data_IF_094135952561
#
_entry.id   IF_094135952561
#
_cell.length_a   1.000
_cell.length_b   1.000
_cell.length_c   1.000
_cell.angle_alpha   90.00
_cell.angle_beta   90.00
_cell.angle_gamma   90.00
#
_symmetry.space_group_name_H-M   'P 1'
#
loop_
_entity.id
_entity.type
_entity.pdbx_description
1 polymer ?
#
# COMPACT_ATOMS: atom_id res chain seq x y z
N UNK A 1 6.54 -15.11 -19.29
CA UNK A 1 6.88 -13.84 -20.13
C UNK A 1 6.84 -12.60 -18.85
N UNK A 2 6.67 -12.79 -17.63
CA UNK A 2 7.19 -11.65 -16.79
C UNK A 2 8.40 -11.87 -16.39
N UNK A 3 9.10 -12.69 -16.25
CA UNK A 3 10.70 -13.21 -15.67
C UNK A 3 11.76 -11.95 -16.29
N UNK A 4 11.51 -11.66 -17.28
CA UNK A 4 12.26 -11.17 -18.44
C UNK A 4 12.05 -9.71 -18.49
N UNK A 5 11.44 -8.86 -17.82
CA UNK A 5 11.18 -7.86 -18.19
C UNK A 5 12.04 -7.35 -17.03
N UNK A 6 12.21 -5.55 -17.42
CA UNK A 6 13.44 -5.03 -17.03
C UNK A 6 13.33 -4.73 -15.45
N UNK A 7 13.91 -5.07 -14.39
CA UNK A 7 13.71 -4.71 -13.13
C UNK A 7 12.36 -3.07 -13.15
N UNK A 8 13.26 -1.70 -13.30
CA UNK A 8 11.98 -1.03 -13.41
C UNK A 8 10.38 -1.09 -13.71
N UNK A 9 10.57 -1.97 -14.81
CA UNK A 9 8.85 -2.04 -15.18
C UNK A 9 7.88 -3.00 -14.03
N UNK A 10 9.11 -4.10 -13.53
CA UNK A 10 8.37 -4.92 -12.40
C UNK A 10 7.97 -4.08 -11.40
N UNK A 11 8.84 -3.16 -10.51
CA UNK A 11 8.78 -2.38 -9.72
C UNK A 11 7.36 -1.25 -9.88
N UNK A 12 7.20 -0.73 -11.40
CA UNK A 12 6.30 -0.15 -11.81
C UNK A 12 5.09 -0.84 -11.81
N UNK A 13 4.87 -2.56 -12.19
CA UNK A 13 3.76 -2.88 -12.31
C UNK A 13 3.35 -3.23 -10.82
N UNK A 14 3.64 -3.53 -10.20
CA UNK A 14 3.96 -3.86 -8.75
C UNK A 14 2.67 -2.94 -7.71
N UNK A 15 3.67 -1.47 -8.39
CA UNK A 15 2.97 0.20 -7.79
C UNK A 15 1.49 0.16 -8.52
N UNK A 16 1.02 -0.27 -10.00
CA UNK A 16 0.42 0.22 -10.84
C UNK A 16 -0.67 -0.88 -10.92
N UNK A 17 -0.55 -1.56 -9.81
CA UNK A 17 -1.66 -2.33 -9.28
C UNK A 17 -2.19 -1.95 -7.88
N UNK A 18 -0.78 -1.49 -7.12
CA UNK A 18 -1.13 -1.39 -5.82
C UNK A 18 -2.31 0.24 -5.58
N UNK A 19 -1.79 0.99 -6.51
CA UNK A 19 -2.27 2.79 -6.32
C UNK A 19 -3.65 2.56 -6.85
N UNK A 20 -4.09 2.20 -7.83
CA UNK A 20 -5.51 2.17 -8.33
C UNK A 20 -6.17 1.35 -7.47
N UNK A 21 -5.96 0.52 -6.59
CA UNK A 21 -6.47 -0.35 -5.66
C UNK A 21 -6.70 0.34 -4.64
N UNK A 22 -5.65 0.84 -3.82
CA UNK A 22 -5.67 1.82 -2.68
C UNK A 22 -7.03 2.96 -3.25
N UNK A 23 -7.33 3.70 -4.39
CA UNK A 23 -7.68 4.52 -4.70
C UNK A 23 -9.37 4.38 -4.97
N UNK A 24 -9.60 2.70 -5.08
CA UNK A 24 -10.79 2.50 -5.06
C UNK A 24 -11.33 2.14 -3.85
N UNK A 25 -10.59 1.38 -2.94
CA UNK A 25 -10.65 1.63 -1.88
C UNK A 25 -11.37 2.62 -0.87
N UNK A 26 -10.26 4.00 -1.52
CA UNK A 26 -10.91 5.03 -0.89
C UNK A 26 -12.01 5.72 -1.56
N UNK A 27 -11.96 5.75 -3.07
CA UNK A 27 -13.30 6.14 -3.41
C UNK A 27 -14.81 5.23 -2.97
N UNK A 28 -14.69 4.00 -2.47
CA UNK A 28 -15.51 3.24 -1.89
C UNK A 28 -16.23 3.02 -0.61
N UNK A 29 -14.90 4.09 0.52
CA UNK A 29 -15.30 4.54 1.31
C UNK A 29 -15.83 5.83 1.48
N UNK A 30 -15.52 6.83 0.64
CA UNK A 30 -15.78 8.02 0.89
C UNK A 30 -17.40 8.19 0.06
N UNK A 31 -17.83 7.49 -0.96
CA UNK A 31 -19.02 7.09 -0.91
C UNK A 31 -19.87 6.57 -0.20
N UNK A 32 -19.76 5.41 0.63
CA UNK A 32 -20.30 4.81 1.54
C UNK A 32 -20.50 5.76 2.57
N UNK A 33 -19.43 6.88 3.02
CA UNK A 33 -19.79 7.37 4.25
C UNK A 33 -20.74 8.46 3.90
N UNK A 34 -20.44 9.00 2.87
CA UNK A 34 -21.67 10.10 2.37
C UNK A 34 -23.20 10.26 1.89
N UNK A 35 -22.79 8.89 1.74
CA UNK A 35 -24.20 7.79 1.48
C UNK A 35 -25.03 8.12 2.93
N UNK A 36 -24.17 7.40 3.87
CA UNK A 36 -24.79 7.74 5.43
C UNK A 36 -24.99 8.70 6.31
N UNK A 37 -24.13 9.90 5.85
CA UNK A 37 -24.32 10.91 6.54
C UNK A 37 -25.43 11.28 5.90
N UNK A 38 -26.12 11.58 4.80
CA UNK A 38 -27.27 12.02 3.76
C UNK A 38 -28.58 11.43 4.81
N UNK A 39 -28.18 10.16 4.73
CA UNK A 39 -29.48 9.74 5.44
C UNK A 39 -29.54 9.70 6.76
N UNK A 40 -28.63 9.89 7.57
CA UNK A 40 -29.03 10.60 8.73
C UNK A 40 -28.95 12.25 9.10
N UNK A 41 -28.60 12.84 8.29
CA UNK A 41 -28.98 14.16 7.94
C UNK A 41 -30.86 14.42 8.01
N UNK A 42 -31.20 13.56 7.16
CA UNK A 42 -32.98 13.55 6.83
C UNK A 42 -33.38 13.19 8.23
N UNK A 43 -32.92 11.82 8.64
CA UNK A 43 -33.43 11.28 10.03
C UNK A 43 -33.30 12.36 11.39
N UNK A 44 -32.32 12.71 11.44
CA UNK A 44 -31.98 13.29 12.46
C UNK A 44 -32.65 15.25 12.53
N UNK A 45 -32.29 15.83 11.16
CA UNK A 45 -32.49 17.49 11.19
C UNK A 45 -33.65 17.71 10.34
N UNK A 46 -34.43 16.42 9.53
CA UNK A 46 -35.87 16.28 8.87
C UNK A 46 -37.00 16.01 9.80
N UNK A 47 -36.66 14.39 9.71
CA UNK A 47 -37.64 13.73 10.59
C UNK A 47 -38.03 13.93 12.05
N UNK A 48 -37.43 13.55 12.85
CA UNK A 48 -37.06 14.04 13.80
C UNK A 48 -37.69 15.35 14.44
N UNK A 49 -37.46 16.84 13.66
CA UNK A 49 -37.90 17.58 13.83
C UNK A 49 -39.40 17.60 13.43
N UNK A 50 -39.69 17.07 12.46
CA UNK A 50 -41.21 17.35 12.11
C UNK A 50 -41.94 16.07 12.84
N UNK A 51 -41.46 15.17 13.37
CA UNK A 51 -42.27 14.60 15.12
C UNK A 51 -42.21 15.60 16.03
N UNK A 52 -41.29 16.16 16.57
CA UNK A 52 -41.47 17.01 17.43
C UNK A 52 -42.29 17.96 17.30
N UNK A 53 -42.26 18.50 16.27
CA UNK A 53 -43.66 19.99 16.37
C UNK A 53 -44.97 19.02 15.46
N UNK A 54 -45.26 17.74 15.07
CA UNK A 54 -46.14 17.02 15.28
C UNK A 54 -46.60 16.77 16.43
N UNK A 55 -45.70 16.13 17.69
CA UNK A 55 -45.61 16.27 19.19
C UNK A 55 -46.50 17.34 19.53
N UNK A 56 -45.71 18.11 19.80
CA UNK A 56 -45.58 20.03 19.89
C UNK A 56 -47.75 20.23 19.48
N UNK A 57 -47.74 19.58 18.15
CA UNK A 57 -49.50 20.06 17.77
C UNK A 57 -50.42 19.46 18.47
N UNK A 58 -49.86 18.22 18.91
CA UNK A 58 -50.96 16.59 19.17
C UNK A 58 -51.10 17.16 20.81
N UNK A 59 -50.14 17.77 21.57
CA UNK A 59 -50.10 18.11 22.83
C UNK A 59 -51.03 19.20 23.28
N UNK A 60 -50.78 20.09 22.28
CA UNK A 60 -51.83 21.13 22.07
C UNK A 60 -53.33 21.44 21.84
N UNK A 61 -53.77 20.04 21.30
CA UNK A 61 -54.93 19.84 20.92
C UNK A 61 -55.60 19.27 22.13
N UNK A 62 -54.66 18.06 22.95
CA UNK A 62 -55.35 17.82 24.37
C UNK A 62 -55.22 18.93 25.50
N UNK A 63 -54.75 19.92 25.16
CA UNK A 63 -54.88 21.08 26.25
C UNK A 63 -56.29 21.88 25.73
N UNK A 64 -56.08 21.66 24.18
CA UNK A 64 -57.51 22.47 24.17
C UNK A 64 -58.64 21.81 24.48
N UNK A 65 -59.11 20.29 24.27
CA UNK A 65 -59.45 19.47 24.95
C UNK A 65 -59.86 19.48 26.32
N UNK A 66 -58.24 19.47 27.37
CA UNK A 66 -59.10 20.12 28.52
C UNK A 66 -59.65 21.33 28.83
N UNK A 67 -59.05 22.53 28.32
CA UNK A 67 -59.84 23.96 28.75
C UNK A 67 -60.99 23.95 28.58
N UNK A 68 -61.64 23.05 27.30
CA UNK A 68 -63.00 22.89 26.75
C UNK A 68 -63.86 22.25 28.01
N UNK A 69 -63.53 21.75 28.36
CA UNK A 69 -64.00 20.31 29.84
C UNK A 69 -63.96 21.25 30.84
N UNK A 70 -62.90 22.59 31.38
CA UNK A 70 -62.41 22.97 32.34
C UNK A 70 -63.81 24.57 32.09
N UNK A 71 -64.31 24.74 31.19
CA UNK A 71 -64.80 25.91 31.31
C UNK A 71 -66.01 25.58 30.93
N UNK A 72 -66.59 24.07 30.59
CA UNK A 72 -68.06 23.91 30.91
C UNK A 72 -68.44 23.36 32.80
N UNK A 73 -67.38 22.88 33.13
CA UNK A 73 -66.99 22.49 34.63
C UNK A 73 -66.88 23.41 35.68
N UNK A 74 -66.09 24.44 35.45
CA UNK A 74 -66.33 25.59 37.00
C UNK A 74 -67.37 25.92 37.34
N UNK A 75 -67.39 26.37 38.47
CA UNK A 75 -68.34 26.97 38.72
C UNK A 75 -68.55 28.41 39.35
N UNK A 76 -67.24 28.65 39.17
CA UNK A 76 -67.42 30.51 38.96
C UNK A 76 -66.73 30.91 37.95
N UNK A 77 -67.89 31.87 37.23
CA UNK A 77 -67.56 32.06 35.93
C UNK A 77 -66.61 33.31 35.79
N UNK A 78 -66.14 33.98 36.68
CA UNK A 78 -65.35 34.54 37.01
C UNK A 78 -63.65 34.44 36.34
N UNK A 79 -63.51 33.03 36.59
CA UNK A 79 -62.42 31.97 35.70
C UNK A 79 -62.59 31.86 34.46
N UNK A 80 -63.62 32.14 33.90
CA UNK A 80 -64.01 31.60 32.87
C UNK A 80 -62.66 32.62 31.42
N UNK A 81 -61.93 33.97 31.68
CA UNK A 81 -61.62 34.16 30.64
C UNK A 81 -59.90 34.07 31.24
N UNK A 82 -59.67 33.83 32.22
CA UNK A 82 -58.68 33.17 32.58
C UNK A 82 -58.02 31.27 31.90
N UNK A 83 -59.11 30.58 31.95
CA UNK A 83 -59.38 29.52 30.86
C UNK A 83 -59.07 29.33 29.88
N UNK A 84 -60.14 30.84 29.31
CA UNK A 84 -60.01 31.27 27.61
C UNK A 84 -58.36 31.52 27.22
N UNK A 85 -57.32 32.26 28.09
CA UNK A 85 -56.23 32.63 27.53
C UNK A 85 -55.21 31.18 27.60
N UNK A 86 -55.45 30.02 28.39
CA UNK A 86 -54.84 28.94 28.11
C UNK A 86 -55.17 28.47 27.02
N UNK A 87 -56.91 28.66 26.71
CA UNK A 87 -56.59 27.85 25.14
C UNK A 87 -56.14 28.73 23.88
N UNK A 88 -55.89 29.88 24.12
CA UNK A 88 -55.46 30.88 22.92
C UNK A 88 -54.10 30.52 22.97
N UNK A 89 -53.37 30.46 24.37
CA UNK A 89 -51.71 30.32 24.47
C UNK A 89 -51.80 28.98 23.41
N UNK A 90 -52.47 27.95 23.70
CA UNK A 90 -52.49 26.05 23.36
C UNK A 90 -52.57 26.84 21.59
N UNK A 91 -53.95 27.27 21.40
CA UNK A 91 -53.91 27.75 19.64
C UNK A 91 -52.61 28.48 18.92
N UNK A 92 -51.86 28.84 19.36
CA UNK A 92 -51.19 29.89 19.32
C UNK A 92 -50.05 28.56 19.21
N UNK A 93 -49.55 28.26 19.86
CA UNK A 93 -48.06 26.86 19.75
C UNK A 93 -49.22 26.03 18.97
N UNK A 94 -49.86 25.83 18.64
CA UNK A 94 -50.32 24.87 17.62
C UNK A 94 -49.98 25.22 16.44
N UNK A 95 -50.16 26.72 15.88
CA UNK A 95 -50.09 27.11 14.50
C UNK A 95 -49.28 27.72 14.32
N UNK A 96 -48.38 28.10 15.48
CA UNK A 96 -46.80 27.97 15.24
C UNK A 96 -45.61 26.74 15.00
N UNK A 97 -46.58 25.75 15.63
CA UNK A 97 -45.39 24.45 14.74
C UNK A 97 -45.92 23.96 14.11
N UNK A 98 -47.07 24.01 13.33
CA UNK A 98 -48.07 23.87 11.87
C UNK A 98 -47.45 24.68 10.79
N UNK A 99 -47.09 25.86 10.92
CA UNK A 99 -46.41 26.73 10.31
C UNK A 99 -45.01 26.32 10.04
N UNK A 100 -44.65 26.24 11.12
CA UNK A 100 -43.05 25.75 11.34
C UNK A 100 -42.77 23.98 10.42
N UNK A 101 -43.51 23.26 10.53
CA UNK A 101 -43.74 22.18 9.85
C UNK A 101 -43.89 22.11 7.93
N UNK A 102 -44.66 23.51 7.74
CA UNK A 102 -44.41 24.19 6.31
C UNK A 102 -43.52 23.98 5.17
N UNK A 103 -42.61 24.75 6.53
CA UNK A 103 -40.88 24.67 5.91
C UNK A 103 -40.26 23.39 5.18
N UNK A 104 -40.55 22.11 6.10
CA UNK A 104 -40.04 21.06 5.48
C UNK A 104 -40.39 20.37 4.38
N UNK A 105 -39.65 20.01 3.43
CA UNK A 105 -40.11 18.94 2.54
C UNK A 105 -40.91 18.03 2.81
N UNK A 106 -42.38 18.23 1.80
CA UNK A 106 -43.05 17.09 2.08
C UNK A 106 -43.47 16.29 0.65
N UNK A 107 -43.90 15.21 0.89
CA UNK A 107 -44.33 14.22 -0.36
C UNK A 107 -45.47 14.62 -0.44
N UNK A 108 -46.42 13.65 -1.65
CA UNK A 108 -47.23 13.87 -2.05
C UNK A 108 -48.76 13.21 -0.80
N UNK A 109 -48.53 11.93 -0.48
CA UNK A 109 -48.59 11.28 0.81
C UNK A 109 -48.50 12.26 2.24
N UNK A 110 -47.66 13.07 2.44
CA UNK A 110 -47.67 14.24 3.36
C UNK A 110 -48.75 14.71 3.49
N UNK A 111 -48.69 15.41 1.85
CA UNK A 111 -49.82 16.89 1.55
C UNK A 111 -50.87 16.48 2.19
N UNK A 112 -51.30 15.22 1.61
CA UNK A 112 -52.57 14.69 1.53
C UNK A 112 -53.01 14.46 3.05
N UNK A 113 -52.18 13.83 3.97
CA UNK A 113 -52.65 13.77 5.23
C UNK A 113 -52.77 14.90 6.06
N UNK A 114 -51.65 15.82 5.89
CA UNK A 114 -51.96 17.07 6.56
C UNK A 114 -52.54 18.16 5.94
N UNK A 115 -53.19 17.98 5.04
CA UNK A 115 -54.52 18.69 4.18
C UNK A 115 -55.79 17.95 5.33
N UNK A 116 -55.75 16.85 5.80
CA UNK A 116 -56.63 16.48 6.13
C UNK A 116 -56.50 16.68 8.16
N UNK A 117 -55.57 16.91 8.55
CA UNK A 117 -55.23 17.46 9.66
C UNK A 117 -55.83 19.02 9.80
N UNK A 118 -55.28 19.61 8.99
CA UNK A 118 -55.91 21.16 8.47
C UNK A 118 -57.25 21.45 8.35
N UNK A 119 -57.93 20.07 7.95
CA UNK A 119 -59.54 20.27 8.01
C UNK A 119 -60.10 19.95 8.86
N UNK A 120 -59.52 18.60 9.85
CA UNK A 120 -59.79 18.20 11.12
C UNK A 120 -59.87 19.32 12.10
N UNK A 121 -58.60 20.17 12.28
CA UNK A 121 -58.47 21.46 12.92
C UNK A 121 -59.63 22.32 12.56
N UNK A 122 -60.26 22.99 11.36
CA UNK A 122 -60.61 24.14 10.94
C UNK A 122 -62.23 23.24 11.38
N UNK A 123 -62.78 22.26 11.53
CA UNK A 123 -64.13 21.76 11.70
C UNK A 123 -64.07 21.59 12.99
N UNK A 124 -62.96 21.08 14.38
CA UNK A 124 -62.92 21.34 15.53
C UNK A 124 -63.21 22.78 16.11
N UNK A 125 -62.32 23.73 15.46
CA UNK A 125 -62.38 24.83 15.95
C UNK A 125 -63.40 25.92 15.93
N UNK A 126 -64.60 25.56 14.79
CA UNK A 126 -65.81 26.07 14.75
C UNK A 126 -66.48 25.92 15.52
N UNK A 127 -66.64 24.38 16.00
CA UNK A 127 -67.45 23.88 17.22
C UNK A 127 -67.30 24.58 18.37
N UNK A 128 -65.72 24.56 18.77
CA UNK A 128 -65.12 24.70 19.66
C UNK A 128 -65.41 26.26 20.24
N UNK A 129 -64.96 27.14 19.11
CA UNK A 129 -65.52 28.45 19.25
C UNK A 129 -67.52 28.83 19.15
N UNK A 130 -68.34 27.98 19.28
CA UNK A 130 -69.28 27.75 19.36
C UNK A 130 -69.66 27.19 20.72
N UNK A 131 -69.16 26.39 21.34
CA UNK A 131 -68.61 25.89 23.11
C UNK A 131 -68.40 27.46 23.40
N UNK A 132 -67.91 28.11 23.27
CA UNK A 132 -66.74 29.74 24.32
C UNK A 132 -68.53 30.24 23.83
N UNK A 133 -68.91 30.57 23.10
CA UNK A 133 -69.48 31.63 22.99
C UNK A 133 -71.00 31.52 23.37
N UNK A 134 -71.56 29.99 23.41
CA UNK A 134 -72.38 29.85 24.79
C UNK A 134 -72.48 29.91 25.91
N UNK A 135 -70.69 29.31 26.39
CA UNK A 135 -70.56 29.62 27.61
C UNK A 135 -70.63 31.06 27.97
N UNK A 136 -69.90 32.31 27.46
CA UNK A 136 -69.80 33.33 27.69
C UNK A 136 -71.47 34.31 27.81
N UNK A 137 -72.10 33.36 26.88
CA UNK A 137 -73.60 34.04 27.28
C UNK A 137 -74.28 33.52 27.58
N UNK A 138 -73.71 32.76 29.07
CA UNK A 138 -74.92 32.10 30.19
C UNK A 138 -75.47 31.23 29.97
N UNK A 139 -74.93 30.68 28.85
CA UNK A 139 -76.14 28.93 28.01
C UNK A 139 -76.00 28.20 28.23
N UNK A 140 -75.06 27.58 29.73
CA UNK A 140 -74.25 26.67 30.02
C UNK A 140 -75.20 25.23 29.58
N UNK A 141 -76.15 24.95 29.74
CA UNK A 141 -76.94 23.79 29.34
C UNK A 141 -76.73 23.48 27.66
N UNK A 142 -76.61 24.57 26.90
CA UNK A 142 -76.45 24.58 25.31
C UNK A 142 -75.23 23.82 25.10
N UNK A 143 -74.14 24.92 25.96
CA UNK A 143 -72.79 24.81 25.36
C UNK A 143 -72.14 23.55 26.22
N UNK A 144 -73.13 23.03 27.22
CA UNK A 144 -72.26 21.53 27.49
C UNK A 144 -72.63 20.44 26.65
N UNK A 145 -74.32 20.59 25.74
CA UNK A 145 -75.02 19.46 24.42
C UNK A 145 -73.71 20.12 23.65
N UNK A 146 -73.07 21.09 23.40
CA UNK A 146 -72.34 21.47 22.12
C UNK A 146 -70.99 20.55 22.19
N UNK A 147 -70.64 20.94 23.08
CA UNK A 147 -69.48 20.53 23.65
C UNK A 147 -69.33 18.74 23.22
N UNK A 148 -70.53 18.10 24.35
CA UNK A 148 -70.77 17.03 24.27
C UNK A 148 -70.60 15.72 22.92
N UNK A 149 -71.81 16.81 22.08
CA UNK A 149 -72.41 16.29 20.49
C UNK A 149 -71.39 16.51 19.37
N UNK A 150 -70.83 17.65 19.30
CA UNK A 150 -70.26 18.39 18.53
C UNK A 150 -68.66 18.26 18.07
N UNK A 151 -68.29 19.23 19.71
CA UNK A 151 -67.07 19.74 19.73
C UNK A 151 -66.02 18.28 20.17
N UNK A 152 -66.05 17.67 21.46
CA UNK A 152 -65.28 16.94 21.66
C UNK A 152 -65.14 15.69 20.75
N UNK A 153 -66.34 14.94 19.92
CA UNK A 153 -65.96 14.14 18.88
C UNK A 153 -65.17 14.51 17.36
N UNK A 154 -65.34 16.18 17.38
CA UNK A 154 -64.23 16.66 16.14
C UNK A 154 -63.21 17.09 16.98
N UNK A 155 -62.84 17.11 18.19
CA UNK A 155 -61.51 17.04 18.57
C UNK A 155 -61.02 15.69 18.56
N UNK A 156 -61.53 14.79 19.13
CA UNK A 156 -61.27 13.72 18.91
C UNK A 156 -60.61 13.41 17.74
N UNK A 157 -61.40 13.37 16.66
CA UNK A 157 -61.28 13.08 15.05
C UNK A 157 -59.87 13.99 14.48
N UNK A 158 -59.55 15.10 15.46
CA UNK A 158 -58.25 16.08 15.18
C UNK A 158 -57.12 15.41 15.59
N UNK A 159 -57.45 14.89 17.03
CA UNK A 159 -56.30 14.20 17.73
C UNK A 159 -55.60 12.84 16.93
N UNK A 160 -56.80 11.86 16.35
CA UNK A 160 -56.94 10.49 15.84
C UNK A 160 -55.94 11.25 14.37
N UNK A 161 -55.83 11.90 13.99
CA UNK A 161 -55.03 12.13 12.47
C UNK A 161 -54.04 12.69 12.75
N UNK A 162 -53.90 13.10 13.88
CA UNK A 162 -52.20 13.76 14.47
C UNK A 162 -51.85 12.37 14.68
N UNK A 163 -52.15 11.50 15.73
CA UNK A 163 -51.60 10.08 15.95
C UNK A 163 -51.69 9.33 15.04
N UNK A 164 -52.30 9.45 13.97
CA UNK A 164 -52.19 8.58 12.86
C UNK A 164 -50.90 8.75 12.17
N UNK A 165 -50.49 9.69 12.05
CA UNK A 165 -49.31 11.10 11.04
C UNK A 165 -48.35 10.71 12.05
N UNK A 166 -47.91 10.59 13.43
CA UNK A 166 -47.04 10.38 13.95
C UNK A 166 -46.87 8.85 14.45
N UNK A 167 -47.35 7.91 13.80
CA UNK A 167 -47.23 6.18 13.91
C UNK A 167 -46.31 6.31 12.57
N UNK A 168 -47.28 6.61 11.52
CA UNK A 168 -46.42 6.68 10.45
C UNK A 168 -45.52 7.11 10.16
N UNK A 169 -44.71 8.38 10.53
CA UNK A 169 -43.88 8.95 10.82
C UNK A 169 -42.73 8.22 11.49
N UNK A 170 -42.89 7.55 13.07
CA UNK A 170 -42.42 7.03 13.43
C UNK A 170 -41.89 5.43 12.93
N UNK A 171 -42.78 4.56 12.09
CA UNK A 171 -42.46 3.88 11.35
C UNK A 171 -41.53 4.06 9.91
N UNK A 172 -41.92 4.91 9.77
CA UNK A 172 -40.78 5.42 8.28
C UNK A 172 -39.37 6.01 9.23
N UNK A 173 -39.28 6.54 9.89
CA UNK A 173 -38.17 7.09 10.48
C UNK A 173 -37.47 5.56 11.05
N UNK A 174 -37.91 4.55 11.72
CA UNK A 174 -37.16 3.57 11.82
C UNK A 174 -36.90 2.97 10.91
N UNK A 175 -37.68 2.37 9.70
CA UNK A 175 -37.15 2.08 8.49
C UNK A 175 -35.82 2.61 7.72
N UNK A 176 -36.14 3.66 8.01
CA UNK A 176 -34.86 4.77 7.11
C UNK A 176 -33.95 4.58 7.98
N UNK A 177 -33.92 4.58 9.71
CA UNK A 177 -32.23 4.01 10.40
C UNK A 177 -31.98 2.63 10.13
N UNK A 178 -33.16 1.41 10.15
CA UNK A 178 -32.77 -0.03 9.58
C UNK A 178 -31.89 0.56 7.94
N UNK A 179 -32.28 1.07 7.37
CA UNK A 179 -32.14 1.19 5.88
C UNK A 179 -30.58 1.32 5.81
N UNK A 180 -30.39 2.88 6.70
CA UNK A 180 -28.77 3.49 6.92
C UNK A 180 -28.05 2.62 7.84
N UNK A 181 -28.65 1.64 8.79
CA UNK A 181 -27.94 0.66 8.99
C UNK A 181 -27.27 -0.46 8.43
N UNK A 182 -28.10 -1.15 7.80
CA UNK A 182 -27.52 -1.99 6.15
C UNK A 182 -26.89 -1.64 5.40
N UNK A 183 -27.18 -0.46 4.56
CA UNK A 183 -26.13 0.46 3.91
C UNK A 183 -24.93 0.60 4.81
N UNK A 184 -24.58 0.89 5.79
CA UNK A 184 -23.54 1.25 6.67
C UNK A 184 -22.80 -0.58 6.78
N UNK A 185 -23.21 -1.43 7.36
CA UNK A 185 -23.09 -3.16 7.10
C UNK A 185 -22.23 -3.10 6.05
N UNK A 186 -22.87 -3.09 4.92
CA UNK A 186 -22.43 -3.14 3.13
C UNK A 186 -21.62 -2.90 2.84
N UNK A 187 -21.58 -1.32 3.06
CA UNK A 187 -20.38 -1.13 2.67
C UNK A 187 -19.35 -0.97 3.20
N UNK A 188 -18.77 -1.23 4.58
CA UNK A 188 -18.44 -2.20 5.49
C UNK A 188 -17.83 -3.58 4.90
N UNK A 189 -18.60 -4.30 4.65
CA UNK A 189 -18.04 -5.70 4.52
C UNK A 189 -17.66 -5.51 3.06
N UNK A 190 -17.69 -4.51 2.27
CA UNK A 190 -17.61 -4.16 0.49
C UNK A 190 -15.87 -3.56 1.36
N UNK A 191 -15.54 -2.60 1.62
CA UNK A 191 -13.82 -2.36 2.82
C UNK A 191 -13.44 -3.17 3.06
N UNK A 192 -13.66 -4.69 4.15
CA UNK A 192 -12.94 -4.93 4.20
C UNK A 192 -12.58 -6.14 3.23
N UNK A 193 -13.39 -6.68 2.15
CA UNK A 193 -13.78 -7.58 1.62
C UNK A 193 -12.48 -6.77 0.08
N UNK A 194 -12.53 -5.78 0.03
CA UNK A 194 -11.27 -5.12 -1.02
C UNK A 194 -9.51 -4.85 -0.65
N UNK A 195 -10.13 -4.65 1.12
CA UNK A 195 -8.55 -4.59 2.18
C UNK A 195 -8.13 -5.98 1.68
N UNK A 196 -8.82 -7.00 2.57
CA UNK A 196 -8.17 -8.02 2.28
C UNK A 196 -7.78 -8.76 0.63
N UNK A 197 -8.07 -8.42 -0.44
CA UNK A 197 -8.06 -8.67 -1.33
C UNK A 197 -6.51 -7.18 -1.76
N UNK A 198 -6.46 -6.62 -1.09
CA UNK A 198 -5.11 -5.72 -1.23
C UNK A 198 -4.09 -6.17 -0.42
N UNK A 199 -4.06 -6.87 0.67
CA UNK A 199 -3.44 -7.74 1.06
C UNK A 199 -2.77 -8.94 0.59
N UNK A 200 -3.64 -9.62 0.39
CA UNK A 200 -3.44 -11.11 -0.13
C UNK A 200 -2.16 -10.52 -1.67
N UNK A 201 -3.08 -9.44 -2.83
CA UNK A 201 -2.22 -9.49 -3.79
C UNK A 201 -0.63 -8.54 -3.14
N UNK A 202 -0.59 -7.66 -2.23
CA UNK A 202 0.29 -7.28 -2.02
C UNK A 202 1.56 -8.27 -1.14
N UNK A 203 0.64 -9.23 -0.09
CA UNK A 203 1.88 -10.41 -0.49
C UNK A 203 2.41 -11.26 -1.56
N UNK A 204 1.82 -11.48 -2.69
CA UNK A 204 1.90 -11.91 -3.34
C UNK A 204 3.12 -11.61 -4.49
N UNK A 205 2.73 -10.04 -5.23
CA UNK A 205 3.62 -8.85 -5.40
C UNK A 205 5.15 -9.08 -4.73
N UNK A 206 5.04 -8.91 -3.73
CA UNK A 206 6.34 -8.87 -2.69
C UNK A 206 6.93 -10.43 -2.71
N UNK A 207 6.14 -11.51 -2.42
CA UNK A 207 6.70 -12.67 -2.95
C UNK A 207 7.15 -12.50 -4.12
N UNK A 208 6.46 -12.67 -5.29
CA UNK A 208 7.21 -12.50 -6.72
C UNK A 208 8.74 -11.54 -6.87
N UNK A 209 8.25 -10.55 -6.08
CA UNK A 209 9.96 -9.59 -6.36
C UNK A 209 11.01 -9.67 -5.53
N UNK A 210 10.55 -10.21 -4.72
CA UNK A 210 11.85 -11.55 -3.60
C UNK A 210 12.29 -11.87 -4.57
N UNK A 211 11.56 -12.93 -5.10
CA UNK A 211 11.81 -14.37 -6.00
C UNK A 211 12.56 -13.49 -6.90
N UNK A 212 12.43 -12.63 -8.05
CA UNK A 212 12.72 -12.31 -9.16
C UNK A 212 13.91 -11.04 -9.31
N UNK A 213 14.12 -10.94 -8.04
CA UNK A 213 15.26 -9.78 -7.85
C UNK A 213 15.84 -9.88 -6.84
N UNK A 214 15.61 -10.34 -5.59
CA UNK A 214 16.46 -9.68 -4.37
C UNK A 214 17.26 -11.62 -4.56
N UNK A 215 16.92 -12.44 -4.70
CA UNK A 215 17.35 -13.51 -5.09
C UNK A 215 18.44 -13.79 -5.87
N UNK A 216 18.27 -13.32 -7.52
CA UNK A 216 19.08 -13.42 -7.85
C UNK A 216 20.23 -12.53 -7.65
N UNK A 217 20.06 -11.07 -7.13
CA UNK A 217 20.70 -10.10 -6.82
C UNK A 217 22.11 -10.86 -5.47
N UNK A 218 21.37 -11.66 -4.67
CA UNK A 218 22.24 -12.19 -3.59
C UNK A 218 22.95 -13.42 -4.23
N UNK A 219 22.45 -14.02 -5.17
CA UNK A 219 23.35 -14.85 -5.76
C UNK A 219 24.37 -14.27 -6.16
N UNK A 220 24.30 -12.86 -7.07
CA UNK A 220 25.62 -12.18 -7.36
C UNK A 220 26.69 -11.78 -6.77
N UNK A 221 25.78 -11.56 -5.53
CA UNK A 221 26.53 -10.71 -3.90
C UNK A 221 27.49 -12.02 -4.23
N UNK A 222 26.69 -13.36 -3.27
CA UNK A 222 27.33 -14.21 -2.54
C UNK A 222 28.70 -14.93 -3.86
N UNK A 223 28.34 -14.98 -5.21
CA UNK A 223 29.42 -15.58 -6.19
C UNK A 223 30.31 -14.21 -6.20
N UNK A 224 30.45 -12.59 -6.12
CA UNK A 224 31.63 -12.09 -6.35
C UNK A 224 32.38 -12.09 -5.16
N UNK A 225 31.68 -12.52 -3.62
CA UNK A 225 32.50 -12.50 -2.37
C UNK A 225 33.44 -13.72 -2.68
N UNK A 226 32.84 -14.82 -3.42
CA UNK A 226 33.64 -16.35 -3.32
C UNK A 226 34.93 -15.90 -4.42
N UNK A 227 34.25 -15.58 -5.55
CA UNK A 227 35.65 -15.08 -6.73
C UNK A 227 36.56 -14.41 -5.99
N UNK A 228 36.45 -13.07 -4.97
CA UNK A 228 37.32 -11.96 -4.29
C UNK A 228 37.98 -12.88 -3.03
N UNK A 229 37.68 -13.94 -2.81
CA UNK A 229 38.19 -15.01 -1.74
C UNK A 229 38.95 -15.92 -2.34
N UNK A 230 39.45 -15.79 -3.73
CA UNK A 230 40.01 -16.65 -4.99
C UNK A 230 38.76 -18.52 -4.93
N UNK A 231 38.04 -18.92 -4.25
CA UNK A 231 37.25 -19.31 -4.73
C UNK A 231 36.19 -19.58 -6.08
N UNK A 232 36.76 -20.05 -7.09
CA UNK A 232 35.90 -20.48 -8.26
C UNK A 232 35.08 -21.19 -8.74
N UNK A 233 34.24 -22.26 -7.52
CA UNK A 233 33.53 -23.79 -7.90
C UNK A 233 32.05 -23.07 -7.76
N UNK A 234 31.93 -22.06 -7.38
CA UNK A 234 30.41 -21.46 -7.56
C UNK A 234 29.51 -21.81 -8.54
N UNK A 235 28.57 -22.74 -8.68
CA UNK A 235 27.77 -22.88 -9.91
C UNK A 235 27.00 -21.50 -10.09
N UNK A 236 27.33 -20.69 -10.84
CA UNK A 236 26.37 -19.92 -11.17
C UNK A 236 25.35 -20.33 -12.60
N UNK A 237 24.38 -20.10 -11.67
CA UNK A 237 22.81 -20.73 -13.08
C UNK A 237 21.97 -19.03 -13.27
N UNK A 238 22.32 -18.89 -15.12
CA UNK A 238 21.38 -17.88 -15.20
C UNK A 238 20.24 -18.36 -15.94
N UNK A 239 19.04 -17.89 -15.35
CA UNK A 239 17.52 -18.16 -15.17
C UNK A 239 16.63 -16.79 -16.30
N UNK A 240 17.17 -15.94 -16.34
CA UNK A 240 16.28 -14.82 -17.02
C UNK A 240 17.58 -14.08 -17.82
N UNK A 241 16.90 -13.33 -19.03
CA UNK A 241 17.40 -12.29 -19.49
C UNK A 241 17.45 -11.04 -19.50
N UNK A 242 16.89 -10.41 -18.17
CA UNK A 242 16.72 -9.49 -17.40
C UNK A 242 18.09 -8.70 -17.46
N UNK A 243 17.92 -7.28 -16.88
CA UNK A 243 19.38 -6.77 -15.72
C UNK A 243 19.57 -7.64 -14.70
N UNK A 244 19.29 -8.83 -14.14
CA UNK A 244 19.87 -9.43 -12.92
C UNK A 244 20.47 -10.55 -13.67
N UNK A 245 19.76 -10.85 -14.99
CA UNK A 245 20.49 -12.19 -15.81
C UNK A 245 21.52 -11.60 -16.30
N UNK A 246 21.68 -10.86 -16.92
CA UNK A 246 22.44 -9.66 -17.53
C UNK A 246 24.05 -9.59 -16.46
N UNK A 247 23.31 -9.52 -15.39
CA UNK A 247 24.53 -9.37 -13.83
C UNK A 247 25.29 -10.99 -13.55
N UNK A 248 24.80 -12.02 -13.86
CA UNK A 248 24.79 -13.49 -13.43
C UNK A 248 25.54 -13.55 -14.87
N UNK A 249 25.53 -12.88 -15.76
CA UNK A 249 26.01 -13.87 -17.25
C UNK A 249 27.21 -13.09 -17.26
N UNK A 250 27.89 -11.64 -16.82
CA UNK A 250 28.75 -11.32 -16.82
C UNK A 250 29.93 -11.76 -15.59
N UNK A 251 28.77 -11.98 -14.17
CA UNK A 251 29.95 -12.75 -13.40
C UNK A 251 30.15 -14.15 -13.79
N UNK A 252 29.43 -15.49 -14.60
CA UNK A 252 29.84 -16.41 -14.75
C UNK A 252 31.20 -16.00 -15.90
N UNK A 253 31.02 -15.38 -16.65
CA UNK A 253 32.08 -15.28 -17.86
C UNK A 253 33.28 -14.66 -16.91
N UNK A 254 33.46 -13.61 -15.79
CA UNK A 254 34.26 -13.43 -15.18
C UNK A 254 34.88 -14.70 -14.38
N UNK A 255 33.99 -15.60 -13.72
CA UNK A 255 34.72 -16.83 -13.24
C UNK A 255 35.02 -17.85 -14.00
N UNK A 256 34.79 -18.29 -15.43
CA UNK A 256 34.93 -18.76 -16.55
C UNK A 256 36.79 -18.73 -17.21
N UNK A 257 36.46 -17.06 -17.45
CA UNK A 257 38.36 -16.84 -17.35
C UNK A 257 38.93 -16.65 -16.42
N UNK A 258 38.84 -16.78 -14.96
CA UNK A 258 39.88 -17.24 -13.98
C UNK A 258 39.87 -18.69 -13.90
N UNK A 259 39.16 -19.31 -13.82
CA UNK A 259 39.37 -20.48 -14.10
C UNK A 259 40.55 -21.56 -15.21
N UNK A 260 39.88 -20.25 -16.81
CA UNK A 260 40.79 -20.60 -17.62
C UNK A 260 42.01 -20.65 -17.38
N UNK A 261 42.54 -18.98 -17.30
CA UNK A 261 43.40 -18.91 -16.41
C UNK A 261 44.40 -19.99 -15.49
N UNK A 262 43.92 -20.18 -14.58
CA UNK A 262 44.29 -20.82 -13.00
C UNK A 262 44.31 -22.53 -14.27
N UNK A 263 43.89 -23.18 -14.78
CA UNK A 263 44.00 -24.01 -15.78
C UNK A 263 45.28 -23.99 -16.44
N UNK A 264 45.44 -23.33 -17.47
CA UNK A 264 46.78 -22.30 -18.14
C UNK A 264 48.00 -22.64 -17.02
N UNK A 265 47.98 -22.10 -15.89
CA UNK A 265 49.10 -22.19 -15.07
C UNK A 265 49.53 -23.27 -14.47
N UNK A 266 48.58 -24.52 -14.17
CA UNK A 266 48.49 -25.38 -13.76
C UNK A 266 49.32 -26.21 -14.76
N UNK A 267 48.64 -26.53 -16.21
CA UNK A 267 49.56 -26.97 -16.96
C UNK A 267 50.74 -26.60 -17.37
N UNK A 268 51.32 -25.39 -17.40
CA UNK A 268 52.63 -25.34 -17.07
C UNK A 268 53.45 -25.53 -16.20
N UNK A 269 52.68 -25.08 -14.79
CA UNK A 269 53.37 -25.72 -13.50
C UNK A 269 53.76 -27.60 -13.56
N UNK A 270 52.95 -27.73 -14.33
CA UNK A 270 52.94 -29.08 -14.22
C UNK A 270 53.97 -29.93 -15.14
N UNK A 271 54.02 -29.35 -16.22
CA UNK A 271 54.99 -29.14 -17.76
C UNK A 271 56.29 -29.02 -16.91
N UNK A 272 56.87 -28.15 -16.28
CA UNK A 272 57.77 -27.22 -15.85
C UNK A 272 58.17 -28.31 -14.83
N UNK A 273 57.13 -29.00 -13.54
CA UNK A 273 57.48 -30.09 -12.68
C UNK A 273 58.18 -31.44 -13.19
N UNK A 274 58.13 -31.69 -14.66
CA UNK A 274 58.08 -32.77 -15.21
C UNK A 274 59.90 -32.16 -15.99
N UNK A 275 60.27 -30.98 -15.99
CA UNK A 275 61.76 -30.52 -16.72
C UNK A 275 61.00 -30.53 -17.95
N UNK A 276 59.88 -30.11 -18.28
CA UNK A 276 59.59 -29.27 -19.77
C UNK A 276 59.36 -27.90 -19.53
N UNK A 277 60.02 -27.06 -20.05
CA UNK A 277 59.97 -25.88 -19.80
C UNK A 277 59.70 -24.98 -21.41
N UNK A 278 59.29 -25.64 -22.02
CA UNK A 278 58.72 -25.66 -23.37
C UNK A 278 57.09 -24.88 -23.51
N UNK A 279 56.55 -25.66 -22.88
CA UNK A 279 55.21 -24.93 -22.21
C UNK A 279 54.82 -22.90 -22.45
N UNK A 280 53.97 -22.92 -22.99
CA UNK A 280 53.74 -21.59 -23.18
C UNK A 280 51.94 -20.92 -23.01
N UNK A 281 51.85 -20.17 -22.20
CA UNK A 281 50.43 -19.55 -21.83
C UNK A 281 49.97 -18.83 -23.08
N UNK A 282 48.91 -19.40 -24.16
CA UNK A 282 48.97 -18.15 -25.17
C UNK A 282 48.62 -17.10 -24.69
N UNK A 283 49.02 -15.70 -25.63
CA UNK A 283 48.33 -14.24 -25.41
C UNK A 283 47.37 -13.96 -26.11
N UNK A 284 46.59 -14.93 -27.09
CA UNK A 284 46.21 -14.32 -28.20
C UNK A 284 44.84 -14.03 -27.15
N UNK A 285 43.69 -12.87 -27.67
CA UNK A 285 42.26 -12.55 -27.13
C UNK A 285 42.56 -11.69 -25.45
N UNK A 286 43.74 -12.22 -24.85
CA UNK A 286 43.85 -11.96 -23.44
C UNK A 286 44.07 -10.37 -22.99
N UNK A 287 43.65 -9.82 -22.20
CA UNK A 287 44.08 -7.77 -22.33
C UNK A 287 44.17 -7.87 -20.50
N UNK A 288 44.89 -7.19 -20.32
CA UNK A 288 44.93 -6.63 -18.68
C UNK A 288 45.79 -7.16 -18.10
N UNK A 289 44.96 -8.11 -17.00
CA UNK A 289 45.98 -8.31 -15.82
C UNK A 289 46.41 -10.05 -16.45
N UNK A 290 45.37 -10.68 -17.15
CA UNK A 290 45.51 -11.86 -18.15
C UNK A 290 46.59 -12.03 -18.73
N UNK A 291 46.69 -10.76 -20.20
CA UNK A 291 47.97 -11.04 -20.60
C UNK A 291 49.22 -10.78 -20.34
N UNK A 292 49.11 -9.92 -19.44
CA UNK A 292 50.61 -9.51 -18.09
C UNK A 292 50.95 -10.48 -17.38
N UNK A 293 50.14 -11.48 -16.61
CA UNK A 293 50.69 -12.41 -16.22
C UNK A 293 50.81 -13.75 -17.31
N UNK A 294 50.50 -14.00 -18.43
CA UNK A 294 50.42 -15.04 -19.25
C UNK A 294 52.15 -14.49 -19.85
N UNK A 295 52.64 -13.18 -20.11
CA UNK A 295 53.68 -12.40 -20.47
C UNK A 295 54.94 -12.89 -19.36
N UNK A 296 54.29 -12.70 -18.59
CA UNK A 296 55.66 -12.84 -17.16
C UNK A 296 55.63 -14.74 -17.14
N UNK A 297 55.34 -15.51 -16.86
CA UNK A 297 55.25 -16.46 -16.98
C UNK A 297 55.84 -17.52 -18.11
N UNK A 298 55.83 -17.21 -19.55
CA UNK A 298 56.40 -17.08 -20.40
C UNK A 298 57.66 -16.56 -20.30
N UNK A 299 58.09 -15.84 -20.07
CA UNK A 299 59.17 -14.97 -19.66
C UNK A 299 60.23 -15.98 -18.66
N UNK A 300 59.50 -16.11 -17.59
CA UNK A 300 59.83 -16.95 -16.50
C UNK A 300 60.44 -18.34 -16.89
N UNK A 301 59.34 -19.14 -17.52
CA UNK A 301 60.19 -20.21 -18.57
C UNK A 301 60.66 -20.16 -19.41
N UNK A 302 61.02 -19.18 -20.04
CA UNK A 302 62.42 -18.91 -21.18
C UNK A 302 63.70 -18.75 -20.32
N UNK A 303 63.49 -18.16 -19.66
CA UNK A 303 64.27 -18.29 -18.21
C UNK A 303 65.23 -19.34 -17.49
N UNK A 304 64.36 -19.72 -17.33
CA UNK A 304 64.38 -21.03 -16.19
C UNK A 304 65.19 -22.30 -17.56
N UNK A 305 64.30 -22.19 -19.02
CA UNK A 305 64.62 -23.46 -19.72
C UNK A 305 66.52 -23.17 -20.47
N UNK A 306 66.63 -21.81 -20.28
CA UNK A 306 67.66 -21.28 -20.76
C UNK A 306 68.76 -21.80 -19.64
N UNK A 307 68.64 -22.03 -18.15
CA UNK A 307 69.26 -21.89 -17.42
C UNK A 307 69.58 -23.38 -17.04
N UNK A 308 68.50 -24.07 -17.67
CA UNK A 308 68.51 -25.59 -17.69
C UNK A 308 69.75 -26.35 -18.86
N UNK A 309 69.87 -25.67 -19.85
CA UNK A 309 70.42 -25.44 -21.00
C UNK A 309 71.86 -25.35 -20.79
N UNK A 310 72.07 -24.00 -20.29
CA UNK A 310 73.68 -23.91 -19.37
C UNK A 310 74.20 -24.82 -18.85
N UNK A 311 73.56 -24.94 -18.05
CA UNK A 311 74.10 -26.34 -16.82
C UNK A 311 74.12 -27.57 -17.60
N UNK A 312 73.28 -28.04 -18.27
CA UNK A 312 73.34 -29.32 -19.11
C UNK A 312 74.66 -29.21 -19.85
N UNK A 313 75.11 -27.82 -20.41
CA UNK A 313 76.37 -27.26 -21.32
C UNK A 313 77.46 -27.79 -20.37
N UNK A 314 77.14 -27.09 -19.69
CA UNK A 314 78.27 -27.06 -18.43
C UNK A 314 78.62 -28.25 -17.68
N UNK A 315 77.67 -29.01 -17.37
CA UNK A 315 77.83 -30.68 -16.98
C UNK A 315 78.60 -31.22 -18.27
N UNK A 316 78.18 -31.45 -19.56
CA UNK A 316 78.56 -32.22 -20.73
C UNK A 316 80.17 -31.56 -20.78
N UNK A 317 80.34 -30.04 -20.38
CA UNK A 317 82.05 -29.72 -20.65
C UNK A 317 82.64 -30.52 -19.77
N UNK A 318 82.24 -30.20 -18.53
CA UNK A 318 82.93 -30.96 -17.30
C UNK A 318 83.19 -32.67 -17.59
N UNK A 319 82.37 -33.04 -17.91
CA UNK A 319 82.23 -34.72 -18.46
C UNK A 319 83.07 -34.74 -20.08
N UNK A 320 83.46 -33.74 -20.74
CA UNK A 320 84.13 -33.89 -21.20
C UNK A 320 85.77 -33.52 -21.29
N UNK A 321 86.02 -32.86 -20.12
CA UNK A 321 87.32 -32.37 -19.71
C UNK A 321 88.04 -34.24 -18.72
N UNK A 322 86.48 -34.59 -18.11
CA UNK A 322 86.82 -35.76 -17.35
C UNK A 322 87.55 -36.98 -18.04
N UNK A 323 86.84 -36.89 -19.50
CA UNK A 323 86.54 -38.23 -20.28
C UNK A 323 88.16 -37.99 -21.15
N UNK A 324 88.41 -36.66 -21.37
CA UNK A 324 90.09 -36.24 -21.98
C UNK A 324 90.98 -34.93 -21.27
N UNK A 325 91.63 -36.11 -20.42
CA UNK A 325 92.44 -34.88 -19.71
C UNK A 325 93.82 -34.75 -20.30
N UNK A 326 93.44 -33.48 -21.21
CA UNK A 326 94.96 -32.95 -22.17
C UNK A 326 95.98 -32.64 -20.82
N UNK A 327 96.83 -33.66 -21.17
CA UNK A 327 97.86 -32.91 -21.35
C UNK A 327 98.72 -31.31 -21.93
N UNK A 328 98.80 -30.67 -21.53
CA UNK A 328 98.91 -29.68 -22.34
C UNK A 328 99.54 -28.05 -21.50
N UNK A 329 99.93 -27.50 -20.92
CA UNK A 329 100.43 -26.39 -20.45
C UNK A 329 100.83 -25.74 -21.97
N UNK A 330 99.79 -24.75 -22.60
CA UNK A 330 100.00 -23.40 -23.32
C UNK A 330 98.98 -23.49 -23.85
N UNK A 331 98.55 -21.83 -23.71
CA UNK A 331 97.79 -20.71 -24.99
C UNK A 331 96.60 -21.36 -25.12
N UNK A 332 95.73 -21.36 -24.82
CA UNK A 332 94.14 -21.34 -25.06
C UNK A 332 93.11 -20.69 -24.52
N UNK A 333 92.62 -19.36 -24.27
CA UNK A 333 92.16 -18.47 -23.27
C UNK A 333 90.53 -19.20 -23.96
N UNK A 334 89.90 -19.87 -23.02
CA UNK A 334 88.35 -20.39 -23.48
C UNK A 334 87.62 -19.13 -23.17
N UNK A 335 86.51 -18.97 -24.02
CA UNK A 335 85.71 -18.03 -24.42
C UNK A 335 85.12 -18.11 -23.02
N UNK A 336 84.51 -16.97 -22.53
CA UNK A 336 84.16 -16.60 -21.31
C UNK A 336 82.87 -17.47 -21.07
N UNK A 337 82.54 -18.01 -20.25
CA UNK A 337 81.79 -18.76 -19.33
C UNK A 337 81.19 -17.84 -18.62
N UNK A 338 80.08 -17.56 -18.35
CA UNK A 338 79.27 -16.53 -18.17
C UNK A 338 79.58 -16.84 -16.28
N UNK A 339 80.49 -15.72 -15.70
CA UNK A 339 80.87 -16.10 -14.18
C UNK A 339 79.53 -16.29 -13.75
N UNK A 340 79.48 -16.78 -12.26
CA UNK A 340 78.62 -16.67 -11.68
C UNK A 340 78.25 -15.24 -11.06
N UNK A 341 79.11 -14.21 -11.04
CA UNK A 341 79.12 -13.05 -10.77
C UNK A 341 77.88 -12.64 -12.15
N UNK A 342 77.62 -12.70 -13.10
CA UNK A 342 76.69 -11.96 -13.83
C UNK A 342 75.65 -12.50 -13.53
N UNK A 343 75.49 -13.69 -12.99
CA UNK A 343 73.94 -14.32 -12.42
C UNK A 343 73.72 -13.61 -11.02
N UNK A 344 74.51 -13.82 -10.24
CA UNK A 344 74.36 -12.95 -9.12
C UNK A 344 74.25 -10.94 -9.40
N UNK A 345 74.65 -11.13 -10.60
CA UNK A 345 74.36 -9.39 -10.85
C UNK A 345 72.94 -9.23 -11.39
N UNK A 346 72.41 -9.82 -12.24
CA UNK A 346 70.77 -9.82 -12.64
C UNK A 346 69.78 -10.45 -11.86
N UNK A 347 70.48 -11.59 -10.54
CA UNK A 347 69.49 -11.50 -9.57
C UNK A 347 69.43 -10.43 -8.45
N UNK A 348 70.46 -9.15 -8.53
CA UNK A 348 70.72 -8.03 -7.15
C UNK A 348 69.72 -7.49 -7.96
N UNK A 349 69.91 -7.51 -9.73
CA UNK A 349 69.12 -6.25 -10.24
C UNK A 349 67.57 -6.32 -10.02
N UNK A 350 66.82 -7.71 -9.83
CA UNK A 350 65.73 -8.29 -9.71
C UNK A 350 65.25 -7.58 -8.43
N UNK A 351 66.02 -8.13 -7.51
CA UNK A 351 65.83 -7.56 -6.14
C UNK A 351 65.89 -6.20 -5.81
N UNK A 352 66.51 -5.20 -6.36
CA UNK A 352 66.18 -3.94 -6.34
C UNK A 352 65.56 -2.99 -7.40
N UNK A 353 64.28 -3.81 -8.24
CA UNK A 353 63.15 -3.43 -8.61
C UNK A 353 61.91 -2.57 -7.52
N UNK A 354 62.06 -1.88 -7.60
CA UNK A 354 60.77 -1.16 -6.54
C UNK A 354 59.86 -1.97 -6.65
N UNK A 355 58.39 -2.59 -5.75
CA UNK A 355 57.71 -3.21 -6.14
C UNK A 355 56.66 -2.20 -7.17
N UNK A 356 55.93 -3.27 -7.74
CA UNK A 356 54.92 -1.94 -8.90
C UNK A 356 53.99 -0.90 -7.73
N UNK A 357 54.14 -0.26 -8.18
CA UNK A 357 53.47 1.06 -7.66
C UNK A 357 51.65 0.68 -7.84
N UNK A 358 51.03 0.21 -6.27
CA UNK A 358 49.85 -0.10 -6.45
C UNK A 358 48.98 1.31 -6.87
N UNK A 359 48.60 1.46 -8.07
CA UNK A 359 47.46 2.13 -8.84
C UNK A 359 46.67 2.22 -7.70
N UNK A 360 46.93 3.60 -7.48
CA UNK A 360 45.33 3.94 -6.59
C UNK A 360 44.12 3.99 -7.17
N UNK A 361 43.32 2.69 -6.68
CA UNK A 361 41.78 2.42 -6.80
C UNK A 361 41.33 4.40 -6.74
N UNK A 362 40.06 4.28 -7.76
CA UNK A 362 39.65 5.65 -7.49
C UNK A 362 38.30 5.19 -6.48
N UNK A 363 39.13 6.07 -5.25
CA UNK A 363 37.91 6.34 -4.59
C UNK A 363 36.46 6.69 -5.00
N UNK A 364 35.24 5.97 -5.34
CA UNK A 364 33.74 6.04 -5.98
C UNK A 364 33.24 6.95 -4.37
N UNK A 365 33.00 8.23 -4.37
CA UNK A 365 31.96 8.71 -3.72
C UNK A 365 31.03 8.44 -4.03
#
# INVERSE_FOLDING_TARGET
MFINMKIGMRLGLGLCVMLPLMIVIIIAGISGMSAQDDKLDKIVNENNVKMALSNTMSKNVYIVSQVLHSIILLEDRTAIPEEKAKLDKARTAYNKAREDLEKFPANEQEKVILKAIDKAATDAHEANNKVLDLAFGDKHAEARTQLMTKAAPLVTKWQDALDDNLQRQTKNNITDAKAASKAYSESFSLMLTLGGIAIIMGIAITFWMTRSITLPLNIAMDTAKKIAEGDLTAKIEVTSTDETGQLLTAMRAIQDNHNNIIAEITNIVGAANNGDFSAKMNLNGKTGYAKELSELLNQLSDIVDTAFEDTIRVTKAMAHIRAHPTKSNQASTPAPTPSLRSLAKSVRSLQQQPPPTATSAPRWT
#
